data_IF_354852400858
#
_entry.id   IF_354852400858
#
_cell.length_a   1.000
_cell.length_b   1.000
_cell.length_c   1.000
_cell.angle_alpha   90.00
_cell.angle_beta   90.00
_cell.angle_gamma   90.00
#
_symmetry.space_group_name_H-M   'P 1'
#
loop_
_entity.id
_entity.type
_entity.pdbx_description
1 polymer ?
#
# COMPACT_ATOMS: atom_id res chain seq x y z
N UNK A 1 58.61 9.76 -26.94
CA UNK A 1 57.48 9.48 -25.87
C UNK A 1 57.12 9.96 -25.29
N UNK A 2 55.57 11.18 -25.50
CA UNK A 2 55.46 12.13 -24.39
C UNK A 2 54.12 11.64 -23.50
N UNK A 3 54.49 11.86 -22.36
CA UNK A 3 53.55 11.74 -21.06
C UNK A 3 52.15 12.34 -21.00
N UNK A 4 51.38 12.29 -22.06
CA UNK A 4 50.29 13.17 -21.80
C UNK A 4 48.77 12.72 -22.42
N UNK A 5 49.09 11.86 -22.88
CA UNK A 5 47.50 10.94 -23.54
C UNK A 5 46.75 9.70 -22.47
N UNK A 6 47.40 9.68 -21.26
CA UNK A 6 46.54 8.26 -20.28
C UNK A 6 45.17 9.07 -19.39
N UNK A 7 45.16 10.18 -19.42
CA UNK A 7 44.19 10.91 -18.83
C UNK A 7 42.18 11.22 -19.58
N UNK A 8 42.30 10.60 -20.96
CA UNK A 8 40.81 11.57 -21.70
C UNK A 8 39.99 9.53 -22.01
N UNK A 9 40.10 8.66 -20.94
CA UNK A 9 38.97 7.29 -20.92
C UNK A 9 38.58 7.02 -19.99
N UNK A 10 37.92 8.10 -19.06
CA UNK A 10 37.67 7.34 -18.03
C UNK A 10 36.56 7.23 -18.75
N UNK A 11 35.97 5.46 -18.49
CA UNK A 11 34.45 4.83 -18.56
C UNK A 11 33.46 5.80 -17.91
N UNK A 12 32.28 5.87 -18.27
CA UNK A 12 31.01 6.69 -17.57
C UNK A 12 30.60 6.43 -16.55
N UNK A 13 30.90 7.02 -15.46
CA UNK A 13 29.97 7.17 -14.06
C UNK A 13 28.87 6.52 -14.17
N UNK A 14 28.98 4.81 -14.22
CA UNK A 14 27.60 3.95 -13.81
C UNK A 14 27.41 4.59 -12.38
N UNK A 15 26.36 5.17 -12.05
CA UNK A 15 25.45 5.38 -11.02
C UNK A 15 25.44 4.54 -10.73
N UNK A 16 25.68 3.23 -10.02
CA UNK A 16 25.02 2.42 -9.21
C UNK A 16 23.83 3.20 -8.18
N UNK A 17 22.81 2.52 -8.12
CA UNK A 17 21.64 2.61 -7.40
C UNK A 17 22.41 2.52 -5.88
N UNK A 18 22.75 3.73 -4.82
CA UNK A 18 22.75 3.92 -3.47
C UNK A 18 22.17 2.58 -2.82
N UNK A 19 22.76 1.18 -2.46
CA UNK A 19 21.83 0.57 -1.82
C UNK A 19 21.91 0.69 -0.32
N UNK A 20 21.08 1.44 0.31
CA UNK A 20 21.06 2.58 1.69
C UNK A 20 21.32 0.44 2.62
N UNK A 21 21.79 0.70 3.82
CA UNK A 21 22.54 -0.29 4.10
C UNK A 21 20.92 -0.53 5.03
N UNK A 22 20.52 -1.50 5.72
CA UNK A 22 19.13 -2.07 6.25
C UNK A 22 18.78 -1.46 7.53
N UNK A 23 19.97 -0.82 8.30
CA UNK A 23 19.58 0.08 9.30
C UNK A 23 19.33 1.54 8.99
N UNK A 24 19.66 1.90 7.89
CA UNK A 24 19.40 3.21 7.37
C UNK A 24 18.00 3.04 6.84
N UNK A 25 17.41 2.00 6.18
CA UNK A 25 15.89 2.04 6.07
C UNK A 25 15.31 1.34 7.10
N UNK A 26 15.27 1.15 7.79
CA UNK A 26 14.85 0.81 9.62
C UNK A 26 14.98 2.40 10.10
N UNK A 27 15.78 3.31 10.22
CA UNK A 27 15.61 4.52 10.84
C UNK A 27 15.08 5.61 10.21
N UNK A 28 14.93 5.13 8.53
CA UNK A 28 13.75 5.97 7.62
C UNK A 28 12.32 5.62 7.72
N UNK A 29 11.88 4.18 7.93
CA UNK A 29 10.75 4.14 7.92
C UNK A 29 10.40 4.50 9.31
N UNK A 30 11.35 4.36 10.32
CA UNK A 30 11.00 4.64 11.96
C UNK A 30 10.21 6.45 11.82
N UNK A 31 10.61 7.06 10.98
CA UNK A 31 10.04 8.40 11.17
C UNK A 31 8.60 8.63 9.62
N UNK A 32 7.91 7.73 9.14
CA UNK A 32 7.14 7.54 8.27
C UNK A 32 5.91 8.52 8.69
N UNK A 33 5.14 9.08 8.23
CA UNK A 33 4.23 9.91 8.47
C UNK A 33 3.49 9.83 7.07
N UNK A 34 1.60 9.60 7.43
CA UNK A 34 0.65 9.74 6.53
C UNK A 34 0.27 11.35 6.30
N UNK A 35 0.88 11.76 4.75
CA UNK A 35 0.10 12.78 4.35
C UNK A 35 -0.97 12.68 3.68
N UNK A 36 -2.23 11.44 3.30
CA UNK A 36 -3.37 11.76 2.61
C UNK A 36 -4.01 10.18 1.98
N UNK A 37 -4.91 10.30 2.19
CA UNK A 37 -5.55 9.13 1.94
C UNK A 37 -6.85 8.96 0.71
N UNK A 38 -6.58 8.32 -0.33
CA UNK A 38 -7.15 8.38 -1.76
C UNK A 38 -8.21 7.55 -2.08
N UNK A 39 -8.97 7.72 -2.53
CA UNK A 39 -9.92 6.36 -3.29
C UNK A 39 -9.73 6.85 -4.87
N UNK A 40 -8.97 5.65 -5.58
CA UNK A 40 -8.94 5.38 -6.77
C UNK A 40 -9.98 4.81 -7.69
N UNK A 41 -10.41 5.09 -8.06
CA UNK A 41 -11.67 4.24 -9.37
C UNK A 41 -10.99 3.33 -10.33
N UNK A 42 -11.24 2.48 -10.03
CA UNK A 42 -10.29 1.25 -11.36
C UNK A 42 -12.11 0.87 -12.50
N UNK A 43 -11.98 1.49 -13.56
CA UNK A 43 -12.69 1.31 -14.71
C UNK A 43 -13.12 -0.45 -14.51
N UNK A 44 -14.17 -0.06 -15.26
CA UNK A 44 -14.76 -1.51 -15.94
C UNK A 44 -14.15 -2.12 -17.25
N UNK A 45 -13.30 -2.94 -17.29
CA UNK A 45 -12.72 -3.76 -18.42
C UNK A 45 -13.49 -4.35 -19.19
N UNK A 46 -14.15 -5.96 -18.29
CA UNK A 46 -14.83 -6.43 -18.85
C UNK A 46 -16.01 -7.32 -17.61
N UNK A 47 -17.03 -7.48 -18.11
CA UNK A 47 -18.04 -8.02 -17.80
C UNK A 47 -18.26 -9.44 -18.02
N UNK A 48 -17.74 -10.41 -17.14
CA UNK A 48 -17.67 -11.72 -17.32
C UNK A 48 -19.40 -12.43 -17.29
N UNK A 49 -20.39 -11.72 -16.71
CA UNK A 49 -21.39 -12.39 -16.18
C UNK A 49 -21.71 -13.29 -15.12
N UNK A 50 -22.49 -14.11 -15.31
CA UNK A 50 -21.92 -15.21 -14.31
C UNK A 50 -21.48 -15.65 -14.19
N UNK A 51 -20.26 -16.60 -13.62
CA UNK A 51 -19.39 -17.29 -13.48
C UNK A 51 -19.70 -18.82 -13.16
N UNK A 52 -20.26 -18.39 -11.53
CA UNK A 52 -20.61 -19.71 -11.12
C UNK A 52 -22.06 -19.34 -10.30
N UNK A 53 -23.08 -20.52 -10.72
CA UNK A 53 -24.43 -20.79 -9.67
C UNK A 53 -23.96 -21.23 -8.58
N UNK A 54 -24.14 -20.55 -7.32
CA UNK A 54 -24.17 -21.44 -6.75
C UNK A 54 -25.77 -22.15 -5.88
N UNK A 55 -25.96 -23.36 -5.71
CA UNK A 55 -27.51 -23.67 -5.44
C UNK A 55 -27.86 -23.45 -4.54
N UNK A 56 -27.16 -23.34 -3.48
CA UNK A 56 -27.40 -22.50 -1.87
C UNK A 56 -27.09 -21.15 -1.72
N UNK A 57 -27.46 -20.23 -3.17
CA UNK A 57 -27.64 -18.87 -2.29
C UNK A 57 -29.06 -18.67 -3.18
N UNK A 58 -29.64 -17.57 -2.35
CA UNK A 58 -31.27 -17.12 -2.74
C UNK A 58 -31.12 -16.28 -3.77
N UNK A 59 -29.86 -15.74 -4.39
CA UNK A 59 -30.15 -14.48 -5.28
C UNK A 59 -29.21 -14.85 -6.13
N UNK A 60 -29.20 -16.22 -6.66
CA UNK A 60 -28.86 -16.67 -7.87
C UNK A 60 -27.62 -16.69 -8.89
N UNK A 61 -26.20 -16.71 -8.12
CA UNK A 61 -25.05 -17.00 -8.59
C UNK A 61 -24.10 -15.07 -8.36
N UNK A 62 -22.87 -15.91 -8.50
CA UNK A 62 -21.48 -14.99 -8.24
C UNK A 62 -21.90 -14.67 -9.66
N UNK A 63 -21.54 -12.73 -9.75
CA UNK A 63 -22.09 -11.82 -11.09
C UNK A 63 -20.08 -11.25 -10.41
N UNK A 64 -19.59 -11.67 -11.86
CA UNK A 64 -17.73 -11.39 -11.77
C UNK A 64 -17.77 -10.38 -12.58
N UNK A 65 -17.30 -9.78 -12.66
CA UNK A 65 -17.08 -8.14 -13.23
C UNK A 65 -15.47 -7.80 -13.04
N UNK A 66 -14.66 -7.26 -13.81
CA UNK A 66 -13.15 -7.05 -13.52
C UNK A 66 -13.05 -5.30 -14.08
N UNK A 67 -12.57 -5.07 -12.79
CA UNK A 67 -12.76 -3.46 -12.86
C UNK A 67 -13.82 -2.85 -12.37
N UNK A 68 -14.23 -1.95 -12.31
CA UNK A 68 -15.65 -1.05 -11.72
C UNK A 68 -15.72 -1.06 -10.15
N UNK A 69 -14.48 -1.50 -9.28
CA UNK A 69 -14.51 -1.09 -8.08
C UNK A 69 -13.25 0.00 -7.46
N UNK A 70 -13.17 0.38 -6.52
CA UNK A 70 -12.55 1.31 -5.72
C UNK A 70 -11.35 0.57 -5.37
N UNK A 71 -10.35 1.09 -5.22
CA UNK A 71 -9.05 0.78 -3.95
C UNK A 71 -8.60 1.96 -2.86
N UNK A 72 -8.45 2.04 -2.05
CA UNK A 72 -7.77 2.74 -0.86
C UNK A 72 -6.41 2.86 -0.96
N UNK A 73 -5.69 3.94 -1.37
CA UNK A 73 -4.06 4.66 -1.45
C UNK A 73 -3.81 5.17 -0.05
N UNK A 74 -2.75 4.60 1.11
CA UNK A 74 -2.49 5.61 1.92
C UNK A 74 -1.27 5.97 1.54
N UNK A 75 -1.01 7.41 1.56
CA UNK A 75 0.03 7.91 0.47
C UNK A 75 0.80 8.52 2.34
N UNK A 76 2.14 8.24 2.12
CA UNK A 76 3.44 9.14 2.71
C UNK A 76 4.01 10.25 2.28
N UNK A 77 4.90 10.64 3.59
CA UNK A 77 6.14 12.11 3.56
C UNK A 77 7.16 11.23 2.68
N UNK A 78 7.50 9.84 2.42
CA UNK A 78 8.52 9.62 1.82
C UNK A 78 7.83 8.97 0.48
N UNK A 79 7.23 8.82 -0.13
CA UNK A 79 6.76 8.77 -1.29
C UNK A 79 5.75 7.06 -1.54
N UNK A 80 6.06 6.65 -0.50
CA UNK A 80 5.35 5.05 -0.13
C UNK A 80 3.85 5.16 -0.36
N UNK A 81 3.19 4.04 -0.99
CA UNK A 81 2.05 4.19 -0.82
C UNK A 81 1.56 2.68 -0.84
N UNK A 82 0.31 2.79 0.46
CA UNK A 82 -0.33 1.51 0.58
C UNK A 82 -1.37 1.47 0.23
N UNK A 83 -1.64 0.27 -0.68
CA UNK A 83 -3.05 -0.45 -1.24
C UNK A 83 -3.88 -0.81 -0.49
N UNK A 84 -5.12 -0.62 -0.49
CA UNK A 84 -6.45 -1.58 0.29
C UNK A 84 -7.58 -1.52 -1.09
N UNK A 85 -8.74 -2.46 -0.27
CA UNK A 85 -10.26 -2.44 -0.72
C UNK A 85 -10.49 -0.74 -0.54
N UNK A 86 -11.44 -0.74 -1.60
CA UNK A 86 -11.84 0.63 -1.78
C UNK A 86 -13.16 0.50 -0.44
N UNK A 87 -13.00 1.74 0.21
CA UNK A 87 -14.35 2.39 1.15
C UNK A 87 -15.35 3.12 0.41
N UNK A 88 -16.45 3.25 0.99
CA UNK A 88 -17.37 4.28 0.67
C UNK A 88 -17.13 5.65 0.76
N UNK A 89 -17.08 6.46 -0.53
CA UNK A 89 -16.37 7.50 -0.67
C UNK A 89 -16.74 8.69 0.29
N UNK A 90 -18.26 8.64 1.11
CA UNK A 90 -18.43 9.98 2.06
C UNK A 90 -17.81 9.66 3.48
N UNK A 91 -17.31 8.21 3.67
CA UNK A 91 -16.14 7.98 4.70
C UNK A 91 -15.11 8.43 4.58
N UNK A 92 -13.90 8.82 3.19
CA UNK A 92 -12.99 9.61 3.13
C UNK A 92 -12.43 10.01 4.16
N UNK A 93 -13.28 11.48 4.07
CA UNK A 93 -12.72 12.27 5.22
C UNK A 93 -12.38 11.88 6.41
N UNK A 94 -13.49 11.24 7.07
CA UNK A 94 -13.47 10.87 8.24
C UNK A 94 -12.08 9.37 8.47
N UNK A 95 -11.68 9.14 7.17
CA UNK A 95 -10.72 8.18 7.24
C UNK A 95 -9.17 9.15 7.38
N UNK A 96 -9.27 10.67 6.35
CA UNK A 96 -8.04 11.61 6.47
C UNK A 96 -8.20 11.98 8.20
N UNK A 97 -8.45 12.53 8.55
CA UNK A 97 -8.98 12.90 10.01
C UNK A 97 -8.39 11.96 11.00
N UNK A 98 -8.55 10.77 11.04
CA UNK A 98 -7.92 9.55 11.70
C UNK A 98 -6.25 9.37 11.18
N UNK A 99 -6.17 9.58 9.82
CA UNK A 99 -5.07 9.09 9.66
C UNK A 99 -3.77 10.01 9.31
N UNK A 100 -4.12 10.85 8.59
CA UNK A 100 -3.17 12.06 8.31
C UNK A 100 -2.54 12.22 9.37
N UNK A 101 -1.03 12.94 9.81
CA UNK A 101 -0.12 13.14 10.53
C UNK A 101 0.19 12.35 11.31
N UNK A 102 0.22 10.89 11.57
CA UNK A 102 -0.01 9.92 11.95
C UNK A 102 1.32 8.79 11.21
N UNK A 103 1.69 7.87 12.69
CA UNK A 103 2.72 7.13 12.09
C UNK A 103 1.93 5.79 11.51
N UNK A 104 2.09 5.65 10.45
CA UNK A 104 1.37 4.02 9.53
C UNK A 104 2.04 3.14 10.44
N UNK A 105 2.68 3.06 11.39
CA UNK A 105 3.36 1.84 12.27
C UNK A 105 2.27 1.31 13.74
N UNK A 106 1.65 2.62 13.74
CA UNK A 106 0.71 2.28 15.02
C UNK A 106 -0.56 1.71 14.80
N UNK A 107 -0.15 0.61 13.84
CA UNK A 107 -1.55 -0.47 13.60
C UNK A 107 -2.40 -0.23 14.81
N UNK A 108 -2.22 -0.93 15.99
CA UNK A 108 -3.09 -1.25 16.82
C UNK A 108 -4.08 0.09 17.44
N UNK A 109 -3.76 1.36 17.26
CA UNK A 109 -4.26 2.27 17.33
C UNK A 109 -4.90 2.93 16.18
N UNK A 110 -4.40 2.92 15.17
CA UNK A 110 -5.25 3.11 13.76
C UNK A 110 -6.71 1.63 13.59
N UNK A 111 -6.29 0.20 14.60
CA UNK A 111 -7.38 -0.34 14.75
C UNK A 111 -8.21 -0.22 15.30
N UNK A 112 -8.26 0.08 16.58
CA UNK A 112 -8.91 0.66 17.51
C UNK A 112 -9.78 1.74 16.87
N UNK A 113 -9.26 2.87 16.33
CA UNK A 113 -10.22 3.56 15.82
C UNK A 113 -10.98 3.49 14.65
N UNK A 114 -10.25 2.45 13.64
CA UNK A 114 -11.00 2.18 12.19
C UNK A 114 -12.07 1.17 13.04
N UNK A 115 -11.94 0.23 13.72
CA UNK A 115 -12.83 -0.70 14.24
C UNK A 115 -14.13 -0.31 15.25
N UNK A 116 -15.11 0.49 14.49
CA UNK A 116 -16.02 1.06 15.67
C UNK A 116 -17.47 0.21 14.68
N UNK A 117 -18.14 0.04 15.47
CA UNK A 117 -19.57 -0.99 14.88
C UNK A 117 -20.28 -0.15 13.86
N UNK A 118 -20.23 0.95 13.67
CA UNK A 118 -20.67 1.49 12.64
C UNK A 118 -19.89 2.14 11.21
N UNK A 119 -18.63 1.60 11.35
CA UNK A 119 -17.54 1.77 10.33
C UNK A 119 -16.83 0.55 9.70
N UNK A 120 -17.94 -0.36 8.92
CA UNK A 120 -17.23 -1.68 8.79
C UNK A 120 -16.52 -2.08 7.02
N UNK A 121 -15.92 -0.32 7.12
CA UNK A 121 -15.02 0.04 6.15
C UNK A 121 -13.28 -0.02 6.74
N UNK A 122 -12.94 -0.42 8.21
CA UNK A 122 -11.92 -0.06 9.03
C UNK A 122 -10.97 -1.30 8.20
N UNK A 123 -11.28 -2.69 7.96
CA UNK A 123 -10.66 -3.51 7.63
C UNK A 123 -9.97 -3.42 6.11
N UNK A 124 -10.32 -2.97 5.18
CA UNK A 124 -9.83 -1.98 3.93
C UNK A 124 -8.71 -1.26 4.43
N UNK A 125 -9.13 -0.26 5.09
CA UNK A 125 -7.79 0.80 5.48
C UNK A 125 -6.81 0.14 6.08
N UNK A 126 -7.26 -0.67 7.16
CA UNK A 126 -6.24 -1.29 7.88
C UNK A 126 -5.16 -2.61 6.63
N UNK A 127 -5.84 -3.15 5.45
CA UNK A 127 -4.98 -3.54 5.10
C UNK A 127 -4.01 -3.02 3.98
N UNK A 128 -4.90 -1.40 3.90
CA UNK A 128 -3.85 -0.29 3.30
C UNK A 128 -2.15 -0.30 4.19
N UNK A 129 -2.52 0.15 5.30
CA UNK A 129 -1.74 0.08 6.25
C UNK A 129 -0.65 -0.84 6.88
N UNK A 130 -1.27 -2.44 6.07
CA UNK A 130 -0.14 -3.17 6.19
C UNK A 130 0.62 -3.32 5.39
N UNK A 131 0.07 -3.02 3.78
CA UNK A 131 1.08 -3.11 2.60
C UNK A 131 1.96 -2.20 2.82
N UNK A 132 1.43 -0.95 3.24
CA UNK A 132 2.37 0.19 3.37
C UNK A 132 3.71 -0.50 4.05
N UNK A 133 3.34 -1.65 5.86
CA UNK A 133 4.36 -1.53 6.48
C UNK A 133 5.63 -3.11 5.52
N UNK A 134 4.80 -3.59 4.42
CA UNK A 134 5.38 -4.20 4.28
C UNK A 134 6.43 -3.86 3.10
N UNK A 135 5.96 -3.13 2.42
CA UNK A 135 7.06 -1.85 1.52
C UNK A 135 8.19 -1.09 2.41
N UNK A 136 7.46 -0.56 3.49
CA UNK A 136 8.66 0.39 4.63
C UNK A 136 9.65 -0.96 5.29
N UNK A 137 9.65 -1.99 5.81
CA UNK A 137 10.48 -3.19 6.25
C UNK A 137 11.45 -3.56 4.75
N UNK A 138 10.37 -3.88 3.78
CA UNK A 138 10.93 -4.99 2.98
C UNK A 138 10.92 -6.18 2.65
N UNK A 139 9.78 -6.26 3.95
CA UNK A 139 9.50 -7.58 4.44
C UNK A 139 8.38 -7.76 3.94
N UNK A 140 7.79 -9.05 3.68
CA UNK A 140 6.59 -9.81 3.07
C UNK A 140 5.86 -9.61 4.69
N UNK A 141 4.20 -10.00 4.44
CA UNK A 141 3.63 -9.95 5.59
C UNK A 141 3.60 -10.86 6.42
N UNK A 142 3.34 -12.11 5.89
CA UNK A 142 3.75 -13.47 6.86
C UNK A 142 5.00 -13.21 7.38
N UNK A 143 6.05 -12.58 7.29
CA UNK A 143 7.21 -12.23 8.21
C UNK A 143 7.14 -11.46 9.29
N UNK A 144 6.05 -10.05 8.92
CA UNK A 144 5.95 -9.50 9.94
C UNK A 144 4.46 -9.79 10.89
N UNK A 145 4.11 -10.66 10.69
CA UNK A 145 3.38 -11.50 11.59
C UNK A 145 3.49 -13.04 12.60
N UNK A 146 5.28 -12.87 12.06
CA UNK A 146 5.81 -14.00 13.30
C UNK A 146 5.50 -15.22 12.17
N UNK A 147 5.09 -15.69 10.90
CA UNK A 147 5.22 -16.79 9.85
C UNK A 147 6.43 -17.59 9.68
N UNK A 148 6.91 -18.61 9.56
CA UNK A 148 7.56 -19.20 8.47
C UNK A 148 7.08 -19.96 7.57
N UNK A 149 7.84 -20.13 6.43
CA UNK A 149 7.30 -20.97 5.42
C UNK A 149 8.70 -22.36 5.58
#
# INVERSE_FOLDING_TARGET
MRRRDFLTRLPGLVTMPLMLPQAAKAAQAARLKITDVRLIKIKLIEDKGILARRVDTPRGGLHVQIGNFTVTEVHTDQGLVGIGPGIPPENIEAVKQLLVGKDPFEINQHAAALYRPQRRWGASVEIALWDLLGKATDLPLYKLWGGSR
#
